data_IF_989890658067
#
_entry.id   IF_989890658067
#
_cell.length_a   1.000
_cell.length_b   1.000
_cell.length_c   1.000
_cell.angle_alpha   90.00
_cell.angle_beta   90.00
_cell.angle_gamma   90.00
#
_symmetry.space_group_name_H-M   'P 1'
#
loop_
_entity.id
_entity.type
_entity.pdbx_description
1 polymer ?
#
# COMPACT_ATOMS: atom_id res chain seq x y z
N UNK A 1 6.26 23.36 19.88
CA UNK A 1 5.04 23.06 18.66
C UNK A 1 5.01 22.06 18.49
N UNK A 2 4.40 20.57 19.03
CA UNK A 2 4.38 19.44 18.28
C UNK A 2 3.70 19.72 16.54
N UNK A 3 5.20 19.86 15.70
CA UNK A 3 4.22 19.51 14.12
C UNK A 3 3.59 18.53 13.96
N UNK A 4 2.03 18.24 13.89
CA UNK A 4 1.32 17.61 13.46
C UNK A 4 1.80 16.47 13.19
N UNK A 5 2.00 15.00 13.43
CA UNK A 5 2.12 14.30 12.61
C UNK A 5 1.16 13.21 12.18
N UNK A 6 0.38 13.94 10.77
CA UNK A 6 -0.63 13.00 9.80
C UNK A 6 -0.42 11.56 9.69
N UNK A 7 -0.93 11.33 9.51
CA UNK A 7 -1.29 9.86 9.31
C UNK A 7 -2.10 9.29 8.01
N UNK A 8 -1.00 8.44 7.33
CA UNK A 8 -1.88 8.64 5.47
C UNK A 8 -2.44 7.86 5.64
N UNK A 9 -3.30 6.80 7.01
CA UNK A 9 -4.60 6.12 7.00
C UNK A 9 -5.83 6.83 7.87
N UNK A 10 -5.62 8.09 7.81
CA UNK A 10 -6.77 8.75 8.31
C UNK A 10 -7.19 9.87 7.36
N UNK A 11 -8.41 9.87 7.22
CA UNK A 11 -9.16 11.08 6.59
C UNK A 11 -8.94 12.35 6.89
N UNK A 12 -7.84 13.26 5.94
CA UNK A 12 -8.54 14.77 6.64
C UNK A 12 -9.06 15.51 5.90
N UNK A 13 -9.90 16.41 5.73
CA UNK A 13 -10.32 17.57 5.01
C UNK A 13 -10.04 18.54 5.98
N UNK A 14 -9.61 20.06 5.32
CA UNK A 14 -9.33 21.12 5.58
C UNK A 14 -9.40 22.51 5.04
N UNK A 15 -10.73 23.26 5.54
CA UNK A 15 -10.48 24.43 4.54
C UNK A 15 -9.33 25.09 4.71
N UNK A 16 -8.79 25.48 3.64
CA UNK A 16 -7.83 26.74 3.14
C UNK A 16 -7.94 27.48 2.90
N UNK A 17 -7.38 28.51 2.69
CA UNK A 17 -7.00 30.02 2.12
C UNK A 17 -5.66 29.64 0.81
N UNK A 18 -5.28 29.70 -0.03
CA UNK A 18 -4.23 29.87 -1.16
C UNK A 18 -4.64 30.95 -2.19
N UNK A 19 -3.14 31.15 -2.94
CA UNK A 19 -2.89 31.57 -3.78
C UNK A 19 -2.99 31.10 -4.99
N UNK A 20 -3.34 31.25 -5.92
CA UNK A 20 -3.51 30.41 -7.52
C UNK A 20 -3.92 31.47 -8.42
N UNK A 21 -2.82 31.64 -9.38
CA UNK A 21 -2.64 32.76 -10.45
C UNK A 21 -3.01 33.94 -10.46
N UNK A 22 -2.12 34.28 -9.03
CA UNK A 22 -2.09 36.03 -8.41
C UNK A 22 -3.59 36.50 -7.90
N UNK A 23 -4.47 35.37 -7.50
CA UNK A 23 -6.06 35.20 -6.69
C UNK A 23 -5.91 34.80 -5.70
N UNK A 24 -6.32 35.32 -4.54
CA UNK A 24 -6.41 34.75 -3.44
C UNK A 24 -7.78 33.61 -3.19
N UNK A 25 -8.05 32.40 -2.91
CA UNK A 25 -9.16 31.42 -3.06
C UNK A 25 -9.01 30.67 -1.92
N UNK A 26 -9.74 30.30 -1.60
CA UNK A 26 -10.68 29.19 -0.66
C UNK A 26 -10.81 27.77 -1.85
N UNK A 27 -10.59 26.83 -0.74
CA UNK A 27 -10.85 25.23 -1.14
C UNK A 27 -10.86 24.38 -0.13
N UNK A 28 -11.01 23.23 -0.45
CA UNK A 28 -10.99 21.88 0.98
C UNK A 28 -9.95 21.25 0.21
N UNK A 29 -8.62 21.08 1.12
CA UNK A 29 -7.49 20.55 0.88
C UNK A 29 -7.89 18.82 1.71
N UNK A 30 -8.02 17.93 0.54
CA UNK A 30 -8.08 16.55 0.76
C UNK A 30 -7.38 15.80 1.10
N UNK A 31 -6.78 14.93 1.79
CA UNK A 31 -6.05 14.21 2.26
C UNK A 31 -6.81 12.80 2.36
N UNK A 32 -6.85 12.51 1.32
CA UNK A 32 -8.16 10.82 2.04
C UNK A 32 -6.91 9.77 2.24
N UNK A 33 -7.59 8.56 2.67
CA UNK A 33 -6.70 7.61 3.01
C UNK A 33 -6.79 6.48 1.18
N UNK A 34 -6.04 6.16 1.04
CA UNK A 34 -5.74 5.47 0.14
C UNK A 34 -6.18 6.28 -1.76
N UNK A 35 -6.36 7.76 -1.66
CA UNK A 35 -6.30 8.23 -2.79
C UNK A 35 -5.06 9.41 -2.64
N UNK A 36 -5.09 10.14 -4.16
CA UNK A 36 -4.42 11.55 -4.13
C UNK A 36 -4.70 12.10 -3.34
N UNK A 37 -3.43 13.12 -2.80
CA UNK A 37 -4.17 13.79 -2.40
C UNK A 37 -4.89 15.05 -3.01
N UNK A 38 -5.70 15.67 -3.10
CA UNK A 38 -6.63 16.87 -3.62
C UNK A 38 -6.91 18.30 -2.88
N UNK A 39 -7.46 19.26 -3.67
CA UNK A 39 -7.15 20.39 -3.51
C UNK A 39 -8.75 20.79 -4.13
N UNK A 40 -10.16 20.88 -3.42
CA UNK A 40 -11.10 21.17 -4.40
C UNK A 40 -11.27 22.78 -4.20
N UNK A 41 -11.20 23.50 -4.95
CA UNK A 41 -11.21 25.32 -5.20
C UNK A 41 -12.39 25.53 -5.23
N UNK A 42 -13.18 26.24 -4.33
CA UNK A 42 -14.28 27.02 -4.52
C UNK A 42 -14.09 28.44 -5.44
N UNK A 43 -15.17 28.29 -6.48
CA UNK A 43 -14.86 28.92 -7.12
C UNK A 43 -16.09 29.07 -8.20
N UNK A 44 -16.65 30.09 -8.78
CA UNK A 44 -17.40 30.22 -10.09
C UNK A 44 -17.13 30.57 -11.13
N UNK A 45 -15.69 30.48 -11.41
CA UNK A 45 -14.67 30.69 -12.08
C UNK A 45 -14.79 29.93 -13.40
N UNK A 46 -15.45 29.80 -14.94
CA UNK A 46 -15.79 28.85 -15.91
C UNK A 46 -14.32 28.41 -16.24
N UNK A 47 -13.40 29.55 -16.26
CA UNK A 47 -12.24 29.17 -16.78
C UNK A 47 -11.81 27.84 -16.14
N UNK A 48 -11.43 27.56 -14.71
CA UNK A 48 -10.81 26.88 -13.95
C UNK A 48 -12.13 25.91 -13.71
N UNK A 49 -13.41 25.71 -13.60
CA UNK A 49 -14.32 24.65 -13.97
C UNK A 49 -14.08 23.79 -15.06
N UNK A 50 -13.77 24.07 -16.24
CA UNK A 50 -13.93 23.37 -17.71
C UNK A 50 -12.13 23.22 -18.46
N UNK A 51 -11.23 23.77 -17.20
CA UNK A 51 -10.14 23.33 -18.02
C UNK A 51 -9.53 22.24 -17.56
N UNK A 52 -9.54 21.17 -18.31
CA UNK A 52 -9.12 19.81 -18.34
C UNK A 52 -8.26 19.40 -18.04
N UNK A 53 -6.75 20.14 -17.74
CA UNK A 53 -5.33 19.61 -17.47
C UNK A 53 -4.50 20.60 -17.47
N UNK A 54 -4.04 21.29 -16.36
CA UNK A 54 -3.11 22.15 -16.47
C UNK A 54 -2.21 21.85 -15.38
N UNK A 55 -0.73 21.55 -15.96
CA UNK A 55 0.35 21.06 -14.73
C UNK A 55 0.83 22.18 -14.50
N UNK A 56 0.93 22.52 -12.88
CA UNK A 56 1.67 23.76 -12.40
C UNK A 56 2.82 23.90 -11.73
N UNK A 57 3.67 24.36 -12.13
CA UNK A 57 5.28 24.56 -11.90
C UNK A 57 5.59 24.88 -10.74
N UNK A 58 4.85 25.47 -10.44
CA UNK A 58 5.55 26.19 -8.38
C UNK A 58 4.34 25.06 -7.46
N UNK A 59 5.07 25.13 -6.41
CA UNK A 59 4.44 24.64 -5.18
C UNK A 59 3.11 25.61 -5.02
N UNK A 60 1.71 24.99 -4.38
CA UNK A 60 0.68 25.50 -3.95
C UNK A 60 1.32 25.63 -2.36
N UNK A 61 1.00 27.08 -1.78
CA UNK A 61 0.63 26.95 -0.13
C UNK A 61 -0.66 27.38 0.13
N UNK A 62 -1.15 26.49 0.92
CA UNK A 62 -2.16 26.30 2.01
C UNK A 62 -2.60 26.55 3.12
N UNK A 63 -2.82 27.98 3.82
CA UNK A 63 -3.13 28.12 4.94
C UNK A 63 -4.99 27.71 5.63
N UNK A 64 -4.56 26.63 6.48
CA UNK A 64 -5.85 26.30 7.31
C UNK A 64 -6.81 27.74 7.70
N UNK A 65 -7.87 27.68 7.45
CA UNK A 65 -9.06 28.78 8.41
C UNK A 65 -9.08 28.27 8.92
N UNK A 66 -8.84 29.01 10.70
CA UNK A 66 -8.87 28.97 11.66
C UNK A 66 -7.79 28.43 12.41
N UNK A 67 -6.85 28.06 11.55
CA UNK A 67 -5.55 27.33 12.25
C UNK A 67 -4.75 28.07 12.00
N UNK A 68 -3.05 27.59 12.50
CA UNK A 68 -1.99 27.67 12.10
C UNK A 68 -1.23 27.17 11.07
N UNK A 69 -2.07 26.01 11.13
CA UNK A 69 -1.77 24.89 9.51
C UNK A 69 -1.07 25.37 8.29
N UNK A 70 -0.07 25.29 8.28
CA UNK A 70 0.42 25.33 6.45
C UNK A 70 0.79 23.96 5.52
N UNK A 71 0.09 23.81 4.80
CA UNK A 71 0.69 22.67 3.69
C UNK A 71 1.00 23.81 2.43
N UNK A 72 2.11 22.78 2.31
CA UNK A 72 2.26 23.07 0.45
C UNK A 72 2.18 21.60 -0.05
N UNK A 73 1.70 22.07 -1.53
CA UNK A 73 1.09 20.95 -2.65
C UNK A 73 2.27 20.87 -3.39
N UNK A 74 2.99 19.61 -4.08
CA UNK A 74 3.84 19.61 -4.97
C UNK A 74 3.77 18.97 -6.13
N UNK A 75 4.19 19.18 -7.72
CA UNK A 75 4.05 18.17 -8.51
C UNK A 75 2.68 18.69 -8.74
N UNK A 76 1.68 19.50 -8.41
CA UNK A 76 0.44 20.11 -8.73
C UNK A 76 -0.10 19.99 -10.15
N UNK A 77 -1.21 19.68 -10.28
CA UNK A 77 -2.06 19.32 -11.65
C UNK A 77 -3.45 20.01 -11.55
N UNK A 78 -4.13 20.91 -12.05
CA UNK A 78 -5.09 21.22 -12.07
C UNK A 78 -5.84 20.19 -13.13
N UNK A 79 -6.78 19.43 -12.72
CA UNK A 79 -7.91 18.92 -12.72
C UNK A 79 -9.14 19.36 -13.56
N UNK A 80 -10.08 18.74 -14.41
CA UNK A 80 -11.78 19.61 -14.76
C UNK A 80 -12.38 19.76 -13.60
N UNK A 81 -13.63 20.10 -13.21
CA UNK A 81 -13.97 20.47 -11.81
C UNK A 81 -13.45 21.33 -10.74
N UNK A 82 -12.54 22.01 -11.42
CA UNK A 82 -11.51 23.17 -10.04
C UNK A 82 -10.92 22.11 -8.93
N UNK A 83 -10.05 21.09 -9.87
CA UNK A 83 -9.80 20.62 -8.43
C UNK A 83 -8.47 20.43 -8.79
N UNK A 84 -7.59 20.44 -7.84
CA UNK A 84 -6.11 20.42 -7.82
C UNK A 84 -5.35 18.92 -6.84
N UNK A 85 -4.98 18.33 -8.09
CA UNK A 85 -4.44 16.90 -7.55
C UNK A 85 -2.93 17.16 -7.52
N UNK A 86 -2.21 16.44 -6.34
CA UNK A 86 -0.44 16.81 -6.14
C UNK A 86 0.19 15.02 -5.96
N UNK A 87 1.54 15.22 -6.38
CA UNK A 87 2.43 14.29 -6.01
C UNK A 87 2.73 13.94 -4.87
N UNK A 88 2.67 14.86 -3.79
CA UNK A 88 2.97 14.99 -2.43
C UNK A 88 2.99 16.42 -1.58
N UNK A 89 2.58 16.27 -0.67
CA UNK A 89 1.85 17.41 0.45
C UNK A 89 3.16 17.46 1.80
N UNK A 90 4.15 18.52 1.96
CA UNK A 90 4.75 19.08 2.94
C UNK A 90 4.03 19.73 4.12
N UNK A 91 4.10 19.77 5.17
CA UNK A 91 3.78 19.94 6.23
C UNK A 91 4.23 21.60 6.62
N UNK A 92 3.98 22.80 6.75
CA UNK A 92 4.77 23.62 6.64
C UNK A 92 4.95 24.81 5.01
N UNK A 93 5.31 25.77 5.45
CA UNK A 93 5.50 26.94 4.16
C UNK A 93 6.54 26.66 3.52
N UNK A 94 7.55 25.94 3.67
CA UNK A 94 8.83 25.56 3.82
C UNK A 94 9.85 24.64 3.67
N UNK A 95 10.44 23.83 2.87
CA UNK A 95 10.89 22.74 3.21
C UNK A 95 12.48 23.13 4.19
N UNK A 96 12.36 22.34 4.99
CA UNK A 96 13.65 22.58 6.08
C UNK A 96 15.10 22.22 5.07
N UNK A 97 15.98 23.24 5.61
CA UNK A 97 16.98 23.42 4.62
C UNK A 97 17.64 22.65 5.80
N UNK A 98 18.90 22.25 4.73
CA UNK A 98 19.95 21.28 4.65
C UNK A 98 19.17 19.40 5.76
N UNK A 99 18.33 18.91 5.22
CA UNK A 99 17.75 17.86 5.20
C UNK A 99 19.18 16.78 4.86
N UNK A 100 19.54 16.07 5.84
CA UNK A 100 19.92 14.84 5.59
C UNK A 100 20.41 13.11 6.20
N UNK A 101 19.18 13.77 6.28
CA UNK A 101 18.31 12.47 7.38
C UNK A 101 16.65 12.30 6.77
N UNK A 102 16.23 11.20 6.39
CA UNK A 102 14.86 10.79 6.32
C UNK A 102 14.46 9.63 7.12
N UNK A 103 13.21 9.68 7.63
CA UNK A 103 12.37 8.22 8.53
C UNK A 103 11.31 7.60 7.80
N UNK A 104 11.56 6.86 7.34
CA UNK A 104 10.57 5.96 6.86
C UNK A 104 9.75 5.07 7.72
N UNK A 105 8.29 5.36 8.01
CA UNK A 105 7.71 4.53 8.46
C UNK A 105 6.98 3.88 7.43
N UNK A 106 6.87 2.34 7.40
CA UNK A 106 6.23 1.23 6.96
C UNK A 106 5.13 1.08 8.08
N UNK A 107 3.82 0.22 7.40
CA UNK A 107 2.83 -0.65 7.75
C UNK A 107 3.75 -1.98 7.74
N UNK A 108 2.96 -3.05 8.78
CA UNK A 108 3.89 -3.89 9.12
C UNK A 108 5.28 -3.96 10.12
N UNK A 109 5.40 -3.30 9.67
CA UNK A 109 7.36 -3.60 10.32
C UNK A 109 7.02 -3.92 11.30
N UNK A 110 6.16 -2.98 12.37
CA UNK A 110 6.71 -2.94 13.76
C UNK A 110 5.91 -4.75 14.51
N UNK A 111 4.57 -5.14 13.37
CA UNK A 111 4.81 -6.21 14.03
C UNK A 111 5.47 -7.49 13.21
N UNK A 112 6.26 -7.17 12.20
CA UNK A 112 7.56 -8.11 11.74
C UNK A 112 8.74 -7.94 12.52
N UNK A 113 9.23 -6.90 13.32
CA UNK A 113 10.10 -6.82 14.61
C UNK A 113 9.80 -7.21 15.77
N UNK A 114 8.58 -6.88 16.32
CA UNK A 114 8.06 -7.47 17.53
C UNK A 114 8.12 -9.09 18.04
N UNK A 115 8.07 -9.95 16.65
CA UNK A 115 8.61 -11.72 17.11
C UNK A 115 7.64 -11.89 18.06
N UNK A 116 8.28 -12.95 18.85
CA UNK A 116 8.14 -13.57 19.74
C UNK A 116 8.52 -13.50 21.12
N UNK A 117 8.40 -12.06 21.20
CA UNK A 117 9.39 -11.46 22.54
C UNK A 117 8.57 -11.73 23.83
N UNK A 118 9.25 -12.31 24.67
CA UNK A 118 8.67 -12.94 25.90
C UNK A 118 8.21 -11.49 26.84
N UNK A 119 7.32 -11.60 27.37
CA UNK A 119 6.36 -10.49 28.41
C UNK A 119 7.02 -11.68 29.60
N UNK A 120 7.34 -11.15 30.80
CA UNK A 120 7.39 -11.62 32.01
C UNK A 120 6.44 -10.92 33.14
N UNK A 121 5.78 -11.66 34.05
CA UNK A 121 4.74 -11.44 34.91
C UNK A 121 5.54 -12.23 36.01
N UNK A 122 5.97 -11.34 37.13
CA UNK A 122 6.20 -11.94 38.32
C UNK A 122 4.83 -11.20 39.57
N UNK A 123 5.50 -11.68 40.90
CA UNK A 123 4.49 -11.07 41.94
C UNK A 123 4.10 -9.81 41.78
N UNK A 124 5.55 -8.59 41.69
CA UNK A 124 5.73 -7.60 41.88
C UNK A 124 5.48 -6.83 40.64
N UNK A 125 6.05 -6.79 39.27
CA UNK A 125 6.50 -6.50 37.83
C UNK A 125 5.87 -7.13 36.90
N UNK A 126 5.67 -6.10 35.67
CA UNK A 126 5.62 -6.81 34.59
C UNK A 126 6.36 -6.28 33.42
N UNK A 127 7.45 -7.09 33.43
CA UNK A 127 8.75 -6.71 32.35
C UNK A 127 8.27 -7.23 30.89
N UNK A 128 8.14 -6.25 30.20
CA UNK A 128 8.78 -6.63 28.44
C UNK A 128 10.01 -6.17 27.49
N UNK A 129 10.57 -7.07 27.09
CA UNK A 129 11.89 -6.95 26.17
C UNK A 129 11.18 -5.97 25.30
N UNK A 130 12.08 -4.88 25.51
CA UNK A 130 11.58 -3.71 24.39
C UNK A 130 13.37 -3.63 23.43
N UNK A 131 13.86 -3.92 23.49
CA UNK A 131 15.51 -3.90 23.01
C UNK A 131 15.02 -4.66 21.25
N UNK A 132 15.92 -4.03 20.04
CA UNK A 132 15.27 -4.49 18.80
C UNK A 132 17.00 -4.92 18.28
N UNK A 133 17.11 -5.97 17.74
CA UNK A 133 18.47 -5.81 17.25
C UNK A 133 18.67 -4.80 16.36
N UNK A 134 19.93 -4.38 15.81
CA UNK A 134 20.08 -3.23 14.93
C UNK A 134 20.87 -4.21 13.66
N UNK A 135 20.69 -3.23 12.49
CA UNK A 135 21.84 -3.05 11.55
C UNK A 135 21.60 -1.78 11.25
N UNK A 136 23.24 -1.19 10.18
CA UNK A 136 23.75 -0.47 9.67
C UNK A 136 24.20 -0.86 8.35
N UNK A 137 23.47 -0.17 7.37
CA UNK A 137 24.03 -1.24 6.00
C UNK A 137 23.95 0.55 5.18
N UNK A 138 25.69 0.17 4.35
CA UNK A 138 25.72 1.65 3.54
C UNK A 138 25.32 1.15 2.03
N UNK A 139 24.73 2.01 1.24
CA UNK A 139 24.03 1.59 0.11
C UNK A 139 24.48 2.58 -0.91
N UNK A 140 24.81 2.39 -2.48
CA UNK A 140 24.85 3.69 -3.21
C UNK A 140 23.54 3.44 -4.10
N UNK A 141 23.07 4.63 -4.66
CA UNK A 141 21.96 4.92 -5.14
C UNK A 141 21.62 6.09 -6.24
N UNK A 142 21.78 5.64 -7.45
CA UNK A 142 21.62 7.12 -8.73
C UNK A 142 23.12 8.21 -8.51
N UNK A 143 24.03 7.65 -8.21
CA UNK A 143 25.37 7.93 -7.97
C UNK A 143 25.49 8.42 -6.30
N UNK A 144 24.37 8.68 -5.59
CA UNK A 144 24.68 9.20 -4.22
C UNK A 144 24.81 7.87 -3.40
N UNK A 145 25.71 8.13 -2.01
CA UNK A 145 26.05 7.22 -0.84
C UNK A 145 25.06 7.44 0.05
N UNK A 146 24.54 6.40 0.56
CA UNK A 146 23.73 6.67 2.13
C UNK A 146 23.79 4.99 2.87
N UNK A 147 23.56 5.65 4.03
CA UNK A 147 23.39 4.65 5.31
C UNK A 147 21.76 4.22 5.66
N UNK A 148 21.39 2.69 5.73
CA UNK A 148 20.07 2.83 6.35
C UNK A 148 20.30 1.83 7.28
N UNK A 149 19.73 2.41 8.36
CA UNK A 149 19.53 1.36 9.85
C UNK A 149 17.76 1.32 10.31
N UNK A 150 17.97 0.37 11.45
CA UNK A 150 16.38 0.38 11.90
C UNK A 150 16.39 1.15 12.93
N UNK A 151 15.23 1.49 13.53
CA UNK A 151 15.16 2.00 15.09
C UNK A 151 13.94 2.15 15.10
N UNK A 152 14.00 1.59 16.98
CA UNK A 152 12.73 1.63 17.64
C UNK A 152 12.10 2.56 18.41
N UNK A 153 11.12 3.51 18.43
CA UNK A 153 10.39 3.98 19.57
C UNK A 153 9.69 3.11 20.50
N UNK A 154 9.94 3.83 21.85
CA UNK A 154 9.29 3.25 22.79
C UNK A 154 8.51 4.13 23.38
N UNK A 155 7.36 4.02 23.80
CA UNK A 155 6.08 4.93 24.73
C UNK A 155 5.96 4.66 25.44
N UNK A 156 5.67 4.38 26.81
CA UNK A 156 4.59 3.95 27.85
C UNK A 156 3.98 4.89 28.24
N UNK A 157 2.71 5.27 28.00
CA UNK A 157 1.33 6.01 28.83
C UNK A 157 0.86 5.44 30.22
N UNK A 158 1.07 5.52 31.29
CA UNK A 158 -0.12 5.26 32.31
C UNK A 158 -1.35 5.66 31.95
N UNK A 159 -2.49 5.28 31.81
CA UNK A 159 -3.79 5.51 31.94
C UNK A 159 -4.61 5.72 33.24
N UNK A 160 -4.08 4.60 34.17
CA UNK A 160 -4.57 4.51 35.18
C UNK A 160 -3.35 4.03 36.40
N UNK A 161 -3.57 3.65 37.32
CA UNK A 161 -2.57 2.92 38.57
C UNK A 161 -2.02 1.60 38.08
N UNK A 162 -2.83 1.09 37.26
CA UNK A 162 -2.91 -0.16 36.74
C UNK A 162 -2.79 -0.55 35.38
N UNK A 163 -3.25 0.31 34.85
CA UNK A 163 -3.09 0.25 33.17
C UNK A 163 -2.11 0.71 32.60
N UNK A 164 -1.08 0.76 31.75
CA UNK A 164 -0.49 1.48 31.19
C UNK A 164 -0.20 0.73 29.11
N UNK A 165 -0.61 1.90 28.32
CA UNK A 165 -0.41 1.83 27.25
C UNK A 165 1.05 1.98 26.54
N UNK A 166 1.69 1.12 26.09
CA UNK A 166 2.41 0.62 25.78
C UNK A 166 2.63 0.78 24.30
N UNK A 167 3.30 1.63 23.08
CA UNK A 167 3.69 2.08 21.99
C UNK A 167 4.59 1.89 21.33
N UNK A 168 4.99 1.13 20.66
CA UNK A 168 6.32 0.77 20.01
C UNK A 168 5.90 0.59 18.42
N UNK A 169 7.35 1.73 17.90
CA UNK A 169 6.91 1.87 16.28
C UNK A 169 8.15 1.77 16.56
N UNK A 170 8.65 1.16 14.87
CA UNK A 170 9.70 0.72 14.35
C UNK A 170 9.64 1.64 12.72
N UNK A 171 10.84 1.97 12.86
CA UNK A 171 10.85 2.48 11.08
C UNK A 171 12.59 2.29 10.86
N UNK A 172 12.91 3.44 9.59
CA UNK A 172 13.91 2.73 8.82
C UNK A 172 14.41 4.35 8.95
N UNK A 173 15.53 4.76 9.29
CA UNK A 173 16.57 5.92 8.78
C UNK A 173 17.48 5.58 7.89
N UNK A 174 17.48 6.82 6.92
CA UNK A 174 17.94 6.99 5.69
C UNK A 174 19.10 8.30 6.01
N UNK A 175 20.27 8.14 6.56
CA UNK A 175 21.40 9.02 6.13
C UNK A 175 21.86 9.38 4.74
N UNK A 176 22.28 10.40 4.13
CA UNK A 176 22.89 10.93 3.19
C UNK A 176 24.34 11.32 3.26
N UNK A 177 24.94 10.69 2.61
CA UNK A 177 26.56 10.24 3.28
C UNK A 177 26.98 11.92 3.09
N UNK A 178 26.49 12.39 1.97
CA UNK A 178 27.00 14.07 1.52
C UNK A 178 26.53 14.45 1.14
N UNK A 179 26.21 15.44 1.57
CA UNK A 179 24.60 16.72 0.84
C UNK A 179 23.56 16.45 1.62
N UNK A 180 22.67 16.75 1.14
CA UNK A 180 21.04 17.40 1.80
C UNK A 180 20.50 16.40 0.27
N UNK A 181 19.05 15.66 0.99
CA UNK A 181 18.04 15.05 0.00
C UNK A 181 17.15 16.00 -0.34
N UNK A 182 16.89 16.29 -1.69
CA UNK A 182 15.94 16.72 -2.59
C UNK A 182 14.39 16.08 -2.09
N UNK A 183 13.70 16.48 -2.27
CA UNK A 183 12.17 15.80 -1.81
C UNK A 183 11.86 14.85 -2.95
N UNK A 184 12.15 15.20 -4.37
CA UNK A 184 12.59 14.18 -5.18
C UNK A 184 13.18 12.78 -5.07
N UNK A 185 14.05 13.15 -4.31
CA UNK A 185 15.20 11.98 -4.08
C UNK A 185 14.64 11.31 -2.60
N UNK A 186 13.84 12.11 -1.53
CA UNK A 186 13.39 12.07 -0.19
C UNK A 186 12.58 10.99 -0.70
N UNK A 187 11.39 11.14 -1.71
CA UNK A 187 10.43 10.42 -2.37
C UNK A 187 10.88 9.12 -3.23
N UNK A 188 12.21 9.05 -3.89
CA UNK A 188 12.08 8.20 -4.58
C UNK A 188 12.79 7.16 -3.59
N UNK A 189 13.33 7.12 -2.50
CA UNK A 189 14.15 6.19 -1.64
C UNK A 189 13.29 5.43 -0.38
N UNK A 190 12.12 6.77 -0.36
CA UNK A 190 11.29 6.00 0.53
C UNK A 190 10.37 5.18 0.04
N UNK A 191 9.84 5.18 -1.21
CA UNK A 191 9.56 4.14 -2.45
C UNK A 191 10.05 2.87 -2.64
N UNK A 192 11.45 3.15 -2.82
CA UNK A 192 12.47 2.11 -3.23
C UNK A 192 12.56 1.33 -1.57
N UNK A 193 12.67 1.92 -0.73
CA UNK A 193 12.99 1.19 0.91
C UNK A 193 11.80 0.21 1.16
N UNK A 194 10.21 1.08 0.91
CA UNK A 194 8.79 0.46 0.97
C UNK A 194 8.74 -0.96 -0.39
N UNK A 195 9.41 -0.85 -1.45
CA UNK A 195 9.12 -2.18 -2.27
C UNK A 195 10.22 -3.12 -1.86
N UNK A 196 11.80 -2.64 -1.15
CA UNK A 196 12.89 -3.63 -0.55
C UNK A 196 11.64 -4.50 0.11
N UNK A 197 10.85 -3.59 1.41
CA UNK A 197 10.48 -4.28 2.44
C UNK A 197 9.51 -5.30 2.31
N UNK A 198 8.53 -4.81 1.31
CA UNK A 198 7.31 -5.69 0.67
C UNK A 198 7.76 -6.58 0.22
N UNK A 199 8.93 -6.86 -0.81
CA UNK A 199 9.40 -8.12 -1.20
C UNK A 199 9.49 -8.91 -0.03
N UNK A 200 10.46 -8.40 0.25
CA UNK A 200 10.97 -9.38 1.44
C UNK A 200 9.88 -9.93 2.75
N UNK A 201 8.67 -9.23 3.12
CA UNK A 201 8.04 -9.57 3.78
C UNK A 201 6.74 -10.63 3.15
N UNK A 202 6.83 -10.40 1.49
CA UNK A 202 5.84 -11.10 0.57
C UNK A 202 4.32 -10.09 0.51
N UNK A 203 4.22 -8.91 1.66
CA UNK A 203 3.06 -8.05 1.37
C UNK A 203 3.11 -6.53 1.04
N UNK A 204 2.49 -6.13 0.25
CA UNK A 204 2.42 -4.83 0.15
C UNK A 204 2.00 -3.78 1.00
N UNK A 205 3.31 -3.26 1.37
CA UNK A 205 3.87 -2.56 2.50
C UNK A 205 3.23 -0.59 2.48
N UNK A 206 2.77 -0.40 3.15
CA UNK A 206 2.26 1.44 2.78
C UNK A 206 3.17 1.96 3.25
N UNK A 207 3.70 3.46 3.03
CA UNK A 207 4.66 4.12 3.71
C UNK A 207 3.62 4.59 4.53
N UNK A 208 3.43 4.49 6.10
CA UNK A 208 2.74 5.08 7.14
C UNK A 208 3.12 6.67 7.35
N UNK A 209 4.49 6.99 7.55
CA UNK A 209 4.65 7.96 7.65
C UNK A 209 6.11 8.54 7.06
N UNK A 210 6.69 9.58 6.49
CA UNK A 210 7.70 9.96 5.97
C UNK A 210 8.05 11.53 6.63
N UNK A 211 9.22 11.30 7.25
CA UNK A 211 9.76 12.36 7.90
C UNK A 211 11.05 13.30 7.36
N UNK A 212 11.42 14.28 6.97
CA UNK A 212 12.64 15.05 6.88
C UNK A 212 13.00 15.78 7.54
N UNK A 213 14.25 14.99 8.23
CA UNK A 213 15.00 15.51 8.96
C UNK A 213 16.40 16.43 9.14
N UNK A 214 16.38 17.59 9.37
CA UNK A 214 18.12 18.23 9.31
C UNK A 214 18.85 17.79 10.71
N UNK A 215 19.99 16.70 10.58
CA UNK A 215 20.57 16.39 11.54
C UNK A 215 21.19 17.32 12.31
N UNK A 216 21.48 18.83 12.14
CA UNK A 216 21.71 19.57 13.36
C UNK A 216 20.77 20.16 14.24
N UNK A 217 19.18 19.82 13.59
CA UNK A 217 18.22 20.38 14.12
C UNK A 217 16.98 19.15 13.95
N UNK A 218 17.14 18.40 14.94
CA UNK A 218 16.06 16.88 14.75
C UNK A 218 14.40 17.49 15.22
N UNK A 219 14.49 18.48 16.16
CA UNK A 219 13.72 19.19 16.25
C UNK A 219 12.42 19.94 15.25
N UNK A 220 13.61 20.45 14.34
CA UNK A 220 12.90 20.81 12.58
C UNK A 220 12.47 20.35 11.87
N UNK A 221 11.90 18.96 12.21
CA UNK A 221 11.47 17.85 11.60
C UNK A 221 10.15 17.94 10.36
N UNK A 222 10.06 17.74 9.14
CA UNK A 222 8.69 18.04 8.38
C UNK A 222 7.87 16.58 7.90
N UNK A 223 6.52 16.28 8.00
CA UNK A 223 5.87 15.09 7.41
C UNK A 223 5.62 15.80 5.92
N UNK A 224 6.05 14.43 4.91
CA UNK A 224 5.89 14.06 3.90
C UNK A 224 5.16 13.24 3.36
N UNK A 225 3.76 13.65 2.74
CA UNK A 225 2.60 13.17 2.52
C UNK A 225 2.69 12.49 0.49
N UNK A 226 2.37 11.81 0.53
CA UNK A 226 2.31 11.12 -0.97
C UNK A 226 0.80 10.16 -1.27
N UNK A 227 0.39 10.24 -2.49
CA UNK A 227 -0.64 8.87 -2.90
C UNK A 227 -0.51 7.94 -2.29
N UNK A 228 -0.84 6.53 -1.36
CA UNK A 228 -0.68 5.45 -1.06
C UNK A 228 -2.18 5.04 -2.13
N UNK A 229 -1.54 3.28 -1.91
CA UNK A 229 -2.74 2.65 -2.00
C UNK A 229 -2.98 1.39 -1.57
N UNK A 230 -2.97 1.38 -0.91
CA UNK A 230 -3.28 0.02 0.38
C UNK A 230 -4.06 0.56 1.43
N UNK A 231 -5.06 -0.46 1.54
CA UNK A 231 -6.08 0.02 2.01
C UNK A 231 -6.05 -0.43 3.29
N UNK A 232 -5.26 -1.02 3.79
CA UNK A 232 -4.79 -1.53 5.56
C UNK A 232 -3.42 -0.93 6.13
N UNK A 233 -3.54 -0.52 7.52
CA UNK A 233 -2.52 0.07 8.48
C UNK A 233 -2.05 -1.02 9.10
N UNK A 234 -2.35 -2.87 8.97
CA UNK A 234 -2.10 -3.40 9.68
C UNK A 234 -2.26 -4.91 8.05
N UNK A 235 -1.21 -5.05 7.47
CA UNK A 235 -1.41 -5.88 6.22
C UNK A 235 -1.12 -7.60 6.79
N UNK A 236 -1.07 -7.46 7.74
CA UNK A 236 -0.99 -8.84 8.48
C UNK A 236 -0.63 -9.24 10.36
N UNK A 237 -1.01 -10.15 10.91
CA UNK A 237 -1.46 -10.16 12.35
C UNK A 237 -0.29 -10.20 13.12
N UNK A 238 0.43 -11.52 12.21
CA UNK A 238 1.71 -12.07 12.99
C UNK A 238 2.53 -12.34 11.74
N UNK A 239 4.31 -12.34 12.42
CA UNK A 239 5.05 -12.42 11.97
C UNK A 239 5.49 -13.75 11.03
N UNK A 240 5.03 -14.71 11.54
CA UNK A 240 5.10 -15.72 10.81
C UNK A 240 4.58 -15.72 9.32
N UNK A 241 3.48 -15.15 9.16
CA UNK A 241 2.69 -14.65 8.23
C UNK A 241 3.49 -14.35 6.85
N UNK A 242 5.10 -13.68 7.13
CA UNK A 242 5.50 -13.46 6.43
C UNK A 242 6.31 -14.23 5.70
N UNK A 243 7.24 -13.62 4.13
CA UNK A 243 7.91 -14.88 3.45
C UNK A 243 9.00 -14.74 3.65
N UNK A 244 9.77 -13.68 4.36
CA UNK A 244 11.32 -14.02 5.67
C UNK A 244 11.06 -13.22 6.63
N UNK A 245 11.53 -14.35 7.72
CA UNK A 245 11.36 -13.77 9.06
C UNK A 245 12.41 -13.20 9.24
N UNK A 246 12.49 -12.17 10.35
CA UNK A 246 13.54 -11.26 10.58
C UNK A 246 14.71 -11.72 11.19
N UNK A 247 14.07 -12.89 12.52
CA UNK A 247 15.53 -13.49 12.82
C UNK A 247 16.58 -13.97 11.88
N UNK A 248 16.38 -15.22 10.70
CA UNK A 248 16.94 -15.39 9.75
C UNK A 248 17.83 -14.68 9.36
N UNK A 249 17.20 -13.12 9.25
CA UNK A 249 17.95 -12.39 8.45
C UNK A 249 19.24 -11.58 9.31
N UNK A 250 19.31 -11.37 10.98
CA UNK A 250 20.05 -11.12 11.57
C UNK A 250 21.01 -12.13 11.54
N UNK A 251 20.43 -13.74 12.01
CA UNK A 251 21.63 -14.97 12.93
C UNK A 251 22.34 -15.42 11.32
N UNK A 252 22.02 -15.01 10.03
CA UNK A 252 22.77 -15.20 8.72
C UNK A 252 23.62 -14.13 8.45
N UNK A 253 23.39 -13.10 8.91
CA UNK A 253 24.26 -11.40 8.59
C UNK A 253 23.40 -11.40 7.48
N UNK A 254 22.67 -11.34 6.83
CA UNK A 254 21.75 -11.02 5.13
C UNK A 254 21.78 -9.55 5.22
N UNK A 255 21.34 -8.76 6.15
CA UNK A 255 21.17 -7.54 5.61
C UNK A 255 21.77 -6.45 4.94
N UNK A 256 23.09 -6.60 5.04
CA UNK A 256 24.32 -5.89 4.01
C UNK A 256 24.10 -6.43 2.59
N UNK A 257 24.22 -7.97 2.54
CA UNK A 257 23.92 -8.48 1.11
C UNK A 257 22.73 -7.98 0.43
N UNK A 258 21.60 -8.20 0.93
CA UNK A 258 20.39 -7.85 0.54
C UNK A 258 20.20 -6.20 -0.17
N UNK A 259 20.44 -5.20 1.05
CA UNK A 259 20.06 -4.05 0.85
C UNK A 259 21.43 -3.67 -0.80
N UNK A 260 22.47 -4.01 0.04
CA UNK A 260 23.54 -3.20 -1.59
C UNK A 260 22.72 -3.90 -2.94
N UNK A 261 22.25 -5.43 -2.62
CA UNK A 261 21.83 -6.40 -4.31
C UNK A 261 20.79 -5.68 -4.56
N UNK A 262 19.77 -5.45 -3.83
CA UNK A 262 18.50 -4.36 -4.10
C UNK A 262 18.68 -2.92 -4.59
N UNK A 263 19.98 -2.77 -4.56
CA UNK A 263 19.87 -1.09 -4.87
C UNK A 263 20.87 -1.00 -6.11
N UNK A 264 22.11 -1.91 -6.04
CA UNK A 264 22.64 -2.29 -7.13
C UNK A 264 21.99 -2.65 -8.71
N UNK A 265 21.34 -4.02 -8.07
CA UNK A 265 20.71 -4.84 -9.41
C UNK A 265 19.25 -3.81 -9.64
N UNK A 266 19.29 -3.79 -11.01
CA UNK A 266 17.69 -2.96 -12.25
C UNK A 266 16.71 -3.75 -11.72
N UNK A 267 17.09 -4.75 -11.85
CA UNK A 267 16.12 -5.93 -12.22
C UNK A 267 14.65 -6.17 -11.24
N UNK A 268 15.51 -6.35 -9.80
CA UNK A 268 14.93 -6.61 -8.68
C UNK A 268 13.77 -4.94 -8.79
N UNK A 269 14.33 -3.51 -8.87
CA UNK A 269 13.02 -2.88 -8.91
C UNK A 269 12.42 -2.82 -10.02
N UNK A 270 12.33 -3.97 -11.39
CA UNK A 270 11.29 -3.42 -12.29
C UNK A 270 10.85 -4.43 -12.14
N UNK A 271 11.34 -5.77 -12.28
CA UNK A 271 10.25 -6.86 -12.02
C UNK A 271 9.00 -7.17 -11.19
N UNK A 272 9.36 -5.84 -9.85
CA UNK A 272 8.40 -6.68 -8.50
C UNK A 272 7.51 -5.60 -8.51
N UNK A 273 6.92 -4.10 -9.12
CA UNK A 273 6.61 -2.66 -9.11
C UNK A 273 4.80 -3.74 -8.97
N UNK A 274 4.29 -5.06 -9.97
CA UNK A 274 3.12 -5.57 -9.34
C UNK A 274 2.37 -5.64 -8.11
N UNK A 275 3.74 -6.30 -7.26
CA UNK A 275 3.00 -6.07 -5.28
C UNK A 275 2.49 -4.48 -4.92
N UNK A 276 3.19 -3.18 -5.73
CA UNK A 276 3.09 -1.98 -5.16
C UNK A 276 3.24 -1.60 -6.31
N UNK A 277 1.71 -0.41 -6.33
CA UNK A 277 1.44 0.37 -7.61
C UNK A 277 2.54 1.64 -6.87
N UNK A 278 3.17 2.77 -7.68
CA UNK A 278 3.85 3.82 -7.61
C UNK A 278 2.81 4.48 -8.44
N UNK A 279 1.26 5.06 -7.28
CA UNK A 279 0.26 5.89 -8.32
C UNK A 279 1.36 7.19 -8.00
N UNK A 280 2.00 7.73 -7.72
CA UNK A 280 3.04 8.81 -7.52
C UNK A 280 3.77 8.97 -8.96
N UNK A 281 4.00 7.61 -9.94
CA UNK A 281 4.48 7.30 -10.95
C UNK A 281 3.57 7.34 -12.27
N UNK A 282 1.98 7.45 -12.19
CA UNK A 282 0.91 7.15 -12.67
C UNK A 282 1.07 7.98 -14.20
N UNK A 283 1.37 9.27 -14.10
CA UNK A 283 1.78 9.63 -15.29
C UNK A 283 2.50 8.95 -16.11
N UNK A 284 1.67 8.11 -17.34
CA UNK A 284 2.53 7.22 -18.55
C UNK A 284 3.09 6.07 -18.46
N UNK A 285 3.18 5.00 -17.16
CA UNK A 285 4.32 4.10 -16.75
C UNK A 285 3.77 2.68 -17.20
N UNK A 286 2.97 2.30 -17.15
CA UNK A 286 2.49 1.21 -16.38
C UNK A 286 1.71 0.05 -17.95
N UNK A 287 2.36 0.06 -18.54
CA UNK A 287 1.97 -0.60 -20.02
C UNK A 287 1.22 -2.38 -19.10
N UNK A 288 1.85 -2.30 -18.32
CA UNK A 288 0.69 -3.66 -17.35
C UNK A 288 -0.65 -3.35 -16.76
N UNK A 289 -1.12 -2.49 -16.84
CA UNK A 289 -2.71 -2.21 -16.51
C UNK A 289 -3.32 -1.11 -17.60
N UNK A 290 -2.14 -0.79 -18.79
CA UNK A 290 -2.88 -0.64 -20.47
C UNK A 290 -3.41 -2.21 -20.83
N UNK A 291 -2.18 -3.39 -20.87
CA UNK A 291 -2.74 -4.74 -20.97
C UNK A 291 -3.63 -5.52 -20.24
N UNK A 292 -3.83 -4.99 -18.84
CA UNK A 292 -4.82 -5.89 -18.40
C UNK A 292 -6.09 -5.20 -18.40
N UNK A 293 -6.31 -4.10 -18.57
CA UNK A 293 -7.94 -3.24 -19.18
C UNK A 293 -7.97 -3.46 -20.62
N UNK A 294 -7.23 -3.95 -21.40
CA UNK A 294 -7.19 -4.58 -23.09
C UNK A 294 -7.76 -5.76 -23.12
N UNK A 295 -7.13 -6.80 -21.69
CA UNK A 295 -7.50 -7.89 -21.67
C UNK A 295 -9.04 -8.15 -21.00
N UNK A 296 -9.29 -7.47 -20.07
CA UNK A 296 -10.65 -7.24 -19.70
C UNK A 296 -11.79 -6.40 -20.29
N UNK A 297 -11.54 -5.90 -21.49
CA UNK A 297 -12.07 -5.26 -22.38
C UNK A 297 -12.57 -6.55 -23.23
N UNK A 298 -11.42 -7.15 -23.77
CA UNK A 298 -11.47 -8.89 -24.89
C UNK A 298 -12.70 -9.11 -23.70
N UNK A 299 -12.15 -9.92 -22.55
CA UNK A 299 -13.19 -10.75 -22.17
C UNK A 299 -14.38 -10.18 -21.92
N UNK A 300 -14.79 -8.64 -21.96
CA UNK A 300 -16.20 -8.09 -21.64
C UNK A 300 -16.92 -8.61 -23.32
N UNK A 301 -15.41 -8.44 -24.65
CA UNK A 301 -15.91 -8.15 -25.60
C UNK A 301 -16.73 -9.54 -25.96
N UNK A 302 -15.65 -10.60 -25.60
CA UNK A 302 -16.02 -12.01 -26.13
C UNK A 302 -17.38 -12.60 -24.90
N UNK A 303 -17.32 -12.17 -24.08
CA UNK A 303 -18.76 -12.67 -23.52
C UNK A 303 -19.97 -11.82 -23.86
N UNK A 304 -19.91 -10.60 -24.35
CA UNK A 304 -20.92 -9.68 -24.77
C UNK A 304 -21.94 -10.70 -26.04
N UNK A 305 -20.68 -10.79 -27.01
CA UNK A 305 -20.23 -11.58 -28.37
C UNK A 305 -20.91 -12.92 -28.34
N UNK A 306 -20.81 -13.89 -27.01
CA UNK A 306 -21.31 -14.81 -27.06
C UNK A 306 -22.34 -15.22 -26.20
N UNK A 307 -23.06 -14.21 -25.48
CA UNK A 307 -24.36 -14.41 -24.83
C UNK A 307 -25.53 -14.23 -25.98
N UNK A 308 -25.69 -15.25 -25.40
CA UNK A 308 -26.93 -16.13 -26.26
C UNK A 308 -27.03 -16.90 -27.85
N UNK A 309 -25.22 -17.47 -28.01
CA UNK A 309 -25.17 -18.06 -29.34
C UNK A 309 -24.33 -19.72 -28.91
N UNK A 310 -24.86 -19.58 -27.84
CA UNK A 310 -24.22 -20.93 -27.27
C UNK A 310 -25.07 -21.92 -27.89
N UNK A 311 -24.78 -23.12 -28.12
CA UNK A 311 -25.32 -24.44 -28.70
C UNK A 311 -25.85 -25.42 -27.35
N UNK A 312 -26.82 -25.81 -27.59
CA UNK A 312 -28.12 -26.50 -26.35
C UNK A 312 -28.16 -27.90 -27.18
N UNK A 313 -28.59 -29.01 -26.18
CA UNK A 313 -28.83 -30.24 -26.57
C UNK A 313 -30.21 -29.54 -27.05
N UNK A 314 -31.02 -30.35 -27.49
CA UNK A 314 -32.90 -30.32 -27.49
C UNK A 314 -32.96 -30.95 -26.14
N UNK A 315 -34.04 -30.28 -25.74
CA UNK A 315 -34.29 -30.51 -24.35
C UNK A 315 -34.91 -31.31 -23.87
N UNK A 316 -35.60 -32.35 -25.06
CA UNK A 316 -35.87 -33.41 -24.83
C UNK A 316 -34.91 -34.57 -24.61
N UNK A 317 -34.03 -34.43 -26.11
CA UNK A 317 -32.74 -35.01 -25.49
C UNK A 317 -31.47 -35.42 -24.30
N UNK A 318 -31.89 -34.08 -23.99
CA UNK A 318 -31.10 -33.50 -22.99
C UNK A 318 -31.51 -34.23 -21.47
N UNK A 319 -32.83 -34.05 -21.47
CA UNK A 319 -33.62 -35.02 -20.36
C UNK A 319 -33.33 -36.40 -20.79
N UNK A 320 -33.51 -37.02 -21.78
CA UNK A 320 -33.31 -38.59 -21.72
C UNK A 320 -32.01 -38.61 -21.80
N UNK A 321 -31.01 -37.79 -21.88
CA UNK A 321 -29.61 -38.08 -21.37
C UNK A 321 -28.83 -38.29 -19.94
N UNK A 322 -29.70 -37.19 -19.44
CA UNK A 322 -29.71 -37.41 -17.57
C UNK A 322 -30.37 -38.07 -17.18
N UNK A 323 -31.59 -38.58 -17.41
CA UNK A 323 -32.56 -40.04 -17.30
C UNK A 323 -31.22 -41.32 -17.41
N UNK A 324 -30.58 -41.22 -18.04
CA UNK A 324 -29.91 -42.49 -18.58
C UNK A 324 -28.60 -42.38 -17.64
N UNK A 325 -28.37 -41.46 -17.30
CA UNK A 325 -26.70 -41.32 -16.83
C UNK A 325 -27.41 -41.31 -15.21
N UNK A 326 -28.46 -41.00 -14.68
CA UNK A 326 -29.10 -41.07 -13.18
C UNK A 326 -29.12 -42.57 -13.07
N UNK A 327 -30.10 -43.27 -14.52
CA UNK A 327 -30.31 -45.12 -14.00
C UNK A 327 -29.07 -45.60 -14.35
N UNK A 328 -27.77 -45.19 -14.86
CA UNK A 328 -26.63 -45.91 -14.87
C UNK A 328 -26.00 -45.96 -13.91
N UNK A 329 -25.96 -44.66 -12.95
CA UNK A 329 -25.37 -44.74 -11.56
C UNK A 329 -26.52 -45.40 -10.88
N UNK A 330 -27.52 -45.64 -10.69
CA UNK A 330 -28.46 -46.15 -9.99
C UNK A 330 -27.88 -47.91 -10.27
N UNK A 331 -28.30 -48.27 -11.40
CA UNK A 331 -27.59 -49.87 -11.93
C UNK A 331 -26.35 -50.06 -10.88
N UNK A 332 -25.29 -48.77 -11.25
CA UNK A 332 -23.96 -49.49 -10.60
C UNK A 332 -24.04 -49.57 -9.44
N UNK A 333 -24.66 -49.15 -8.89
CA UNK A 333 -24.30 -49.10 -6.98
C UNK A 333 -25.61 -50.52 -6.62
N UNK A 334 -26.60 -50.71 -7.40
CA UNK A 334 -27.58 -52.01 -7.60
C UNK A 334 -26.12 -53.31 -7.34
N UNK A 335 -25.65 -53.25 -8.56
CA UNK A 335 -24.73 -54.32 -9.18
C UNK A 335 -23.81 -54.74 -8.75
N UNK A 336 -23.16 -53.95 -7.51
CA UNK A 336 -21.94 -53.74 -6.83
C UNK A 336 -22.02 -54.06 -5.62
N UNK A 337 -21.55 -54.50 -4.62
CA UNK A 337 -21.32 -54.56 -3.27
C UNK A 337 -20.14 -53.17 -2.95
N UNK A 338 -20.93 -52.06 -2.48
CA UNK A 338 -20.07 -51.04 -2.64
C UNK A 338 -19.66 -50.39 -0.80
N UNK A 339 -18.31 -49.98 -0.33
CA UNK A 339 -18.36 -49.61 0.90
C UNK A 339 -18.87 -48.20 1.44
N UNK A 340 -18.82 -48.27 2.38
CA UNK A 340 -19.62 -46.90 2.60
C UNK A 340 -18.94 -45.49 2.50
N UNK A 341 -17.40 -45.66 2.31
CA UNK A 341 -16.94 -44.45 1.33
C UNK A 341 -16.64 -44.59 0.06
N UNK A 342 -17.05 -45.80 -0.59
CA UNK A 342 -17.56 -45.77 -1.94
C UNK A 342 -18.69 -45.29 -2.56
N UNK A 343 -19.63 -45.75 -1.50
CA UNK A 343 -20.92 -44.78 -1.51
C UNK A 343 -21.02 -43.03 -1.46
N UNK A 344 -20.43 -42.45 -0.61
CA UNK A 344 -20.25 -40.99 -0.27
C UNK A 344 -19.50 -40.81 -1.42
N UNK A 345 -18.52 -41.17 -2.60
CA UNK A 345 -18.37 -40.67 -3.64
C UNK A 345 -19.52 -40.68 -4.55
N UNK A 346 -20.13 -41.54 -4.57
CA UNK A 346 -21.26 -41.52 -5.75
C UNK A 346 -22.31 -40.61 -5.61
N UNK A 347 -22.76 -40.49 -4.37
CA UNK A 347 -23.41 -39.63 -4.03
C UNK A 347 -23.18 -37.73 -4.83
N UNK A 348 -21.86 -37.77 -4.52
CA UNK A 348 -21.08 -36.45 -5.12
C UNK A 348 -21.32 -36.39 -6.69
N UNK A 349 -21.04 -37.71 -6.94
CA UNK A 349 -21.77 -38.08 -8.44
C UNK A 349 -23.04 -37.54 -9.09
N UNK A 350 -24.04 -37.91 -8.15
CA UNK A 350 -25.24 -37.71 -8.36
C UNK A 350 -25.63 -36.33 -7.99
N UNK A 351 -25.15 -35.44 -7.02
CA UNK A 351 -25.29 -34.14 -6.85
C UNK A 351 -25.02 -33.63 -8.06
N UNK A 352 -23.59 -33.59 -8.81
CA UNK A 352 -22.97 -33.38 -10.01
C UNK A 352 -23.96 -33.54 -11.28
N UNK A 353 -24.34 -34.74 -11.45
CA UNK A 353 -25.19 -35.26 -12.53
C UNK A 353 -26.50 -34.27 -12.34
N UNK A 354 -27.39 -33.88 -11.00
CA UNK A 354 -27.99 -33.00 -10.53
C UNK A 354 -27.97 -31.92 -11.06
N UNK A 355 -26.80 -31.28 -10.82
CA UNK A 355 -26.77 -29.74 -11.43
C UNK A 355 -25.56 -29.60 -12.61
N UNK A 356 -25.73 -30.55 -13.22
CA UNK A 356 -25.12 -30.55 -14.82
C UNK A 356 -26.27 -29.60 -15.58
N UNK A 357 -25.69 -28.45 -16.55
CA UNK A 357 -26.38 -27.63 -17.36
C UNK A 357 -26.23 -28.30 -18.60
N UNK A 358 -27.67 -27.98 -19.31
CA UNK A 358 -27.54 -27.85 -20.88
C UNK A 358 -26.59 -26.68 -21.44
N UNK A 359 -25.54 -26.26 -21.10
CA UNK A 359 -25.19 -25.24 -22.23
C UNK A 359 -23.37 -25.93 -22.79
N UNK A 360 -23.20 -24.95 -23.66
CA UNK A 360 -21.94 -24.91 -24.67
C UNK A 360 -20.53 -24.68 -24.41
N UNK A 361 -20.85 -24.27 -23.14
CA UNK A 361 -19.67 -23.14 -22.09
C UNK A 361 -19.10 -23.68 -21.42
N UNK A 362 -17.94 -24.26 -21.41
CA UNK A 362 -17.26 -25.00 -19.89
C UNK A 362 -17.68 -24.54 -18.64
N UNK A 363 -18.21 -25.28 -17.56
CA UNK A 363 -19.35 -24.91 -16.93
C UNK A 363 -17.63 -25.47 -15.71
N UNK A 364 -17.05 -24.70 -15.07
CA UNK A 364 -16.19 -24.28 -13.90
C UNK A 364 -16.87 -24.92 -12.84
#
# INVERSE_FOLDING_TARGET
>A
MSKMALNFFENYKFTVKFNFDDKDLTGVLCLNQSGIPSLEIHTDNYFLQFEERRVIREPITCYEIGSNKVFTLHQSELQRGAVIICGFVTTGASIPIDVDLIEVHLTGISTWFERLRSSEITETEFRRCTSVEKFSVNFNFKNNDYTIENHRYVSSTAMTSTEHHLKIQDCFIVKKTNGTFTLNEAESIALEIRSLFSLLLGYSLSIKKLYLIPSKKRGDYQSLIFPSVTYEDKPFDYYQKTLCHVDNLFNWNLWESIIQSYFKVKSFRTIWNRLIIPLSRSKSGTWEYAILSVVVTLEMYCEQESKGKGHKLNRDKYNELKSQLNKTLETFVDENVLSSEDLSVLEGFEIALSNLKNTSHPTL
#
